data_IF_787624503572
#
_entry.id   IF_787624503572
#
_cell.length_a   1.000
_cell.length_b   1.000
_cell.length_c   1.000
_cell.angle_alpha   90.00
_cell.angle_beta   90.00
_cell.angle_gamma   90.00
#
_symmetry.space_group_name_H-M   'P 1'
#
loop_
_entity.id
_entity.type
_entity.pdbx_description
1 polymer ?
#
# COMPACT_ATOMS: atom_id res chain seq x y z
N UNK A 1 -3.71 -11.89 6.87
CA UNK A 1 -4.80 -12.26 6.65
C UNK A 1 -5.59 -11.64 5.00
N UNK A 2 -4.80 -10.57 4.51
CA UNK A 2 -4.98 -9.88 3.31
C UNK A 2 -4.58 -11.59 1.96
N UNK A 3 -3.39 -12.10 2.51
CA UNK A 3 -3.21 -13.86 2.03
C UNK A 3 -4.55 -14.06 1.49
N UNK A 4 -5.31 -15.05 2.74
CA UNK A 4 -6.68 -15.13 2.16
C UNK A 4 -7.85 -14.66 1.90
N UNK A 5 -7.73 -13.63 2.47
CA UNK A 5 -8.75 -12.64 2.13
C UNK A 5 -8.99 -12.34 0.62
N UNK A 6 -7.92 -12.25 -0.41
CA UNK A 6 -8.25 -12.06 -1.78
C UNK A 6 -7.39 -13.02 -2.43
N UNK A 7 -6.87 -14.32 -1.73
CA UNK A 7 -6.37 -14.79 -2.28
C UNK A 7 -7.15 -16.79 -2.56
N UNK A 8 -8.17 -16.56 -1.67
CA UNK A 8 -9.52 -17.96 -1.68
C UNK A 8 -10.72 -16.85 -1.86
N UNK A 9 -11.12 -17.89 -3.22
CA UNK A 9 -12.94 -17.14 -3.17
C UNK A 9 -13.76 -18.23 -3.85
N UNK A 10 -14.96 -17.86 -3.78
CA UNK A 10 -15.61 -19.21 -3.94
C UNK A 10 -16.59 -19.10 -5.02
N UNK A 11 -17.05 -19.54 -6.17
CA UNK A 11 -17.65 -19.75 -7.36
C UNK A 11 -18.41 -20.51 -7.41
N UNK A 12 -19.55 -20.15 -7.98
CA UNK A 12 -20.69 -21.12 -7.98
C UNK A 12 -20.67 -22.21 -8.91
N UNK A 13 -19.58 -22.24 -10.04
CA UNK A 13 -19.79 -23.05 -10.53
C UNK A 13 -18.32 -24.41 -10.25
N UNK A 14 -16.93 -23.79 -9.67
CA UNK A 14 -16.06 -24.80 -8.93
C UNK A 14 -15.98 -24.63 -7.72
N UNK A 15 -16.48 -24.26 -7.06
CA UNK A 15 -16.20 -24.38 -5.73
C UNK A 15 -15.15 -23.43 -5.18
N UNK A 16 -14.30 -23.89 -4.27
CA UNK A 16 -13.11 -23.05 -3.92
C UNK A 16 -11.97 -22.89 -5.08
N UNK A 17 -12.17 -21.34 -5.64
CA UNK A 17 -10.79 -20.72 -6.43
C UNK A 17 -10.17 -20.00 -5.01
N UNK A 18 -8.35 -20.80 -6.03
CA UNK A 18 -7.22 -20.48 -4.92
C UNK A 18 -6.61 -19.46 -5.77
N UNK A 19 -5.90 -18.26 -5.49
CA UNK A 19 -5.21 -17.39 -6.92
C UNK A 19 -4.17 -17.42 -5.80
N UNK A 20 -3.25 -18.67 -6.23
CA UNK A 20 -1.96 -18.80 -5.36
C UNK A 20 -1.00 -17.61 -5.26
N UNK A 21 -0.65 -16.68 -6.52
CA UNK A 21 0.11 -15.88 -6.48
C UNK A 21 0.06 -14.72 -5.32
N UNK A 22 -1.35 -13.94 -5.17
CA UNK A 22 -1.97 -13.58 -4.04
C UNK A 22 -1.61 -14.15 -2.35
N UNK A 23 -1.77 -15.24 -2.61
CA UNK A 23 -1.37 -15.90 -1.32
C UNK A 23 0.26 -16.08 -0.95
N UNK A 24 0.96 -16.09 -2.06
CA UNK A 24 2.54 -16.06 -2.19
C UNK A 24 3.15 -14.67 -1.63
N UNK A 25 2.63 -13.85 -2.38
CA UNK A 25 3.41 -12.20 -2.28
C UNK A 25 2.56 -11.46 -1.16
N UNK A 26 1.22 -11.68 -0.68
CA UNK A 26 1.04 -11.66 1.05
C UNK A 26 1.55 -12.06 1.61
N UNK A 27 1.62 -13.18 1.66
CA UNK A 27 2.43 -14.03 2.74
C UNK A 27 4.08 -13.46 2.80
N UNK A 28 4.85 -13.37 1.72
CA UNK A 28 6.26 -13.11 1.82
C UNK A 28 6.05 -11.30 2.41
N UNK A 29 4.77 -10.23 2.11
CA UNK A 29 4.87 -8.96 2.62
C UNK A 29 4.26 -9.11 4.64
N UNK A 30 3.71 -10.07 4.52
CA UNK A 30 3.58 -10.22 6.38
C UNK A 30 5.15 -11.46 6.98
N UNK A 31 5.68 -11.88 6.12
CA UNK A 31 6.92 -12.12 6.91
C UNK A 31 7.91 -10.61 7.07
N UNK A 32 8.14 -10.02 5.72
CA UNK A 32 8.74 -8.70 6.54
C UNK A 32 8.43 -8.05 7.80
N UNK A 33 7.07 -7.83 7.81
CA UNK A 33 6.04 -7.05 9.02
C UNK A 33 6.52 -7.96 10.22
N UNK A 34 5.90 -9.14 10.02
CA UNK A 34 6.64 -9.73 11.56
C UNK A 34 7.97 -9.73 11.94
N UNK A 35 8.89 -9.79 11.06
CA UNK A 35 10.16 -9.87 11.19
C UNK A 35 10.63 -8.21 11.95
N UNK A 36 9.93 -7.32 11.19
CA UNK A 36 10.01 -5.91 11.92
C UNK A 36 9.34 -5.78 13.35
N UNK A 37 8.60 -6.46 13.68
CA UNK A 37 8.32 -6.94 15.11
C UNK A 37 9.23 -7.19 16.13
N UNK A 38 10.20 -7.74 15.30
CA UNK A 38 11.48 -8.54 16.35
C UNK A 38 12.60 -7.18 16.35
N UNK A 39 12.87 -7.04 15.07
CA UNK A 39 13.91 -6.03 14.65
C UNK A 39 13.57 -4.45 15.01
N UNK A 40 12.53 -4.05 15.25
CA UNK A 40 12.20 -2.98 15.68
C UNK A 40 13.50 -1.31 15.20
N UNK A 41 13.07 -1.47 14.08
CA UNK A 41 13.81 -0.66 13.47
C UNK A 41 12.99 0.75 12.71
N UNK A 42 12.09 0.46 12.52
CA UNK A 42 10.82 1.81 12.60
C UNK A 42 10.64 2.72 14.21
N UNK A 43 11.01 3.36 13.95
CA UNK A 43 11.37 4.32 14.89
C UNK A 43 10.05 5.43 14.62
N UNK A 44 9.12 5.39 15.39
CA UNK A 44 7.40 6.45 15.13
C UNK A 44 7.47 7.35 16.32
N UNK A 45 8.52 8.27 16.93
CA UNK A 45 8.66 9.09 17.83
C UNK A 45 8.63 10.27 16.84
N UNK A 46 7.57 11.47 17.30
CA UNK A 46 7.42 12.28 16.28
C UNK A 46 8.42 13.41 15.75
N UNK A 47 9.07 12.80 14.55
CA UNK A 47 9.97 14.21 14.19
C UNK A 47 9.71 15.42 13.67
N UNK A 48 10.30 16.35 13.49
CA UNK A 48 9.95 17.25 12.98
C UNK A 48 9.66 17.24 11.27
N UNK A 49 8.65 16.94 10.80
CA UNK A 49 8.47 16.40 9.56
C UNK A 49 8.21 17.82 8.62
N UNK A 50 9.31 17.75 7.76
CA UNK A 50 9.31 18.82 7.11
C UNK A 50 7.93 18.99 5.84
N UNK A 51 7.50 20.44 5.64
CA UNK A 51 6.07 20.50 5.24
C UNK A 51 5.78 20.43 3.85
N UNK A 52 6.87 19.72 3.01
CA UNK A 52 7.13 18.94 1.80
C UNK A 52 6.24 17.50 1.77
N UNK A 53 6.56 16.70 2.55
CA UNK A 53 5.98 15.55 2.84
C UNK A 53 4.68 14.99 3.02
N UNK A 54 3.48 16.23 3.26
CA UNK A 54 2.46 16.21 3.65
C UNK A 54 1.84 16.33 2.32
N UNK A 55 1.88 16.20 1.38
CA UNK A 55 1.22 15.79 -0.11
C UNK A 55 0.68 14.70 0.04
N UNK A 56 1.54 13.30 0.92
CA UNK A 56 0.72 11.95 0.56
C UNK A 56 -0.46 11.96 1.65
N UNK A 57 -1.00 12.59 2.29
CA UNK A 57 -1.71 12.77 3.32
C UNK A 57 -3.32 12.92 2.97
N UNK A 58 -3.52 13.45 1.80
CA UNK A 58 -4.71 13.55 0.52
C UNK A 58 -4.93 12.35 0.16
N UNK A 59 -3.69 11.75 -0.30
CA UNK A 59 -3.98 10.61 -1.28
C UNK A 59 -4.32 9.23 -0.38
N UNK A 60 -3.59 9.25 0.83
CA UNK A 60 -3.94 8.62 1.94
C UNK A 60 -5.28 8.16 2.40
N UNK A 61 -6.08 9.79 2.40
CA UNK A 61 -7.29 9.80 2.80
C UNK A 61 -8.61 9.45 2.00
N UNK A 62 -8.08 9.44 0.63
CA UNK A 62 -8.81 9.39 -0.19
C UNK A 62 -8.64 7.64 -0.33
N UNK A 63 -7.28 6.89 -0.25
CA UNK A 63 -7.49 5.90 -0.22
C UNK A 63 -8.35 5.20 0.94
N UNK A 64 -7.69 6.06 2.48
CA UNK A 64 -8.84 5.32 3.26
C UNK A 64 -10.67 5.54 3.02
N UNK A 65 -10.48 6.36 2.62
CA UNK A 65 -12.17 6.57 2.34
C UNK A 65 -12.97 5.43 1.49
N UNK A 66 -11.90 5.76 0.66
CA UNK A 66 -12.31 4.51 -0.80
C UNK A 66 -13.96 4.58 -1.32
N UNK A 67 -14.32 5.32 -1.45
CA UNK A 67 -15.88 5.90 -1.78
C UNK A 67 -16.00 4.71 -3.70
N UNK A 68 -16.69 4.30 -3.52
CA UNK A 68 -16.90 3.36 -4.59
C UNK A 68 -17.45 4.10 -6.03
N UNK A 69 -18.51 5.17 -5.16
CA UNK A 69 -19.76 5.90 -6.07
C UNK A 69 -18.72 7.35 -5.85
N UNK A 70 -18.96 8.59 -6.29
CA UNK A 70 -18.71 10.04 -5.86
C UNK A 70 -20.06 10.83 -4.72
N UNK A 71 -20.34 9.73 -3.67
CA UNK A 71 -21.12 9.77 -2.79
C UNK A 71 -19.72 10.10 -1.77
N UNK A 72 -19.54 11.22 -0.96
CA UNK A 72 -18.72 11.53 0.28
C UNK A 72 -19.52 11.26 1.13
N UNK A 73 -19.80 10.21 1.61
CA UNK A 73 -20.33 9.80 3.13
C UNK A 73 -19.69 9.13 4.12
N UNK A 74 -19.61 10.04 5.34
CA UNK A 74 -19.04 9.70 6.14
C UNK A 74 -18.59 8.35 6.95
N UNK A 75 -19.95 7.72 6.61
CA UNK A 75 -20.41 6.28 6.83
C UNK A 75 -19.33 5.20 6.41
N UNK A 76 -18.39 5.55 5.05
CA UNK A 76 -17.80 4.73 4.76
C UNK A 76 -16.27 4.95 4.60
N UNK A 77 -16.20 5.83 6.30
CA UNK A 77 -14.90 5.83 6.04
C UNK A 77 -14.68 4.68 8.08
N UNK A 78 -15.97 3.94 8.18
CA UNK A 78 -16.28 2.95 9.04
C UNK A 78 -16.37 1.24 8.66
N UNK A 79 -17.29 1.76 6.86
CA UNK A 79 -17.73 0.68 6.00
C UNK A 79 -17.05 0.42 5.10
N UNK A 80 -16.02 1.03 4.87
CA UNK A 80 -14.93 1.11 3.37
C UNK A 80 -14.15 -0.27 3.35
N UNK A 81 -13.85 -0.57 2.04
CA UNK A 81 -12.94 -1.74 1.45
C UNK A 81 -11.84 -1.60 2.13
N UNK A 82 -11.14 -0.45 2.78
CA UNK A 82 -9.91 0.02 3.18
C UNK A 82 -9.41 -1.36 3.97
N UNK A 83 -9.83 -1.90 4.87
CA UNK A 83 -9.62 -2.69 5.49
C UNK A 83 -9.07 -4.41 5.16
N UNK A 84 -10.23 -4.49 4.25
CA UNK A 84 -10.46 -5.74 3.51
C UNK A 84 -9.26 -6.12 2.10
N UNK A 85 -8.98 -4.53 1.45
CA UNK A 85 -8.20 -4.65 0.15
C UNK A 85 -7.07 -3.95 0.59
N UNK A 86 -5.94 -4.67 0.26
CA UNK A 86 -4.55 -4.50 0.13
C UNK A 86 -4.34 -3.25 -0.92
N UNK A 87 -5.10 -2.76 -1.98
CA UNK A 87 -4.78 -1.81 -2.93
C UNK A 87 -5.16 0.13 -2.02
N UNK A 88 -6.41 -0.11 -0.98
CA UNK A 88 -6.35 1.02 -0.09
C UNK A 88 -5.43 0.84 1.06
N UNK A 89 -4.82 -0.31 1.83
CA UNK A 89 -4.20 -0.21 3.06
C UNK A 89 -2.95 0.06 2.80
N UNK A 90 -2.56 -0.07 1.88
CA UNK A 90 -0.97 -0.03 1.23
C UNK A 90 -0.18 1.51 1.06
N UNK A 91 -0.87 2.15 0.34
CA UNK A 91 -1.07 3.17 0.40
C UNK A 91 -1.25 4.32 1.71
N UNK A 92 -2.02 3.98 2.34
CA UNK A 92 -2.26 4.88 3.77
C UNK A 92 -0.61 4.32 4.81
N UNK A 93 -0.50 2.73 4.77
CA UNK A 93 0.79 2.06 5.56
C UNK A 93 1.96 2.95 4.98
N UNK A 94 2.44 2.78 3.54
CA UNK A 94 3.72 3.45 2.75
C UNK A 94 3.95 4.99 2.98
N UNK A 95 2.32 5.68 3.02
CA UNK A 95 2.23 7.19 3.70
C UNK A 95 2.64 7.47 4.73
N UNK A 96 2.54 6.39 5.92
CA UNK A 96 2.38 7.00 7.17
C UNK A 96 4.12 6.31 7.22
N UNK A 97 4.95 5.48 6.88
CA UNK A 97 6.43 5.07 6.71
C UNK A 97 7.48 6.11 6.05
N UNK A 98 6.39 7.15 4.60
CA UNK A 98 7.15 7.83 4.35
C UNK A 98 7.31 9.04 5.14
N UNK A 99 6.57 9.57 5.84
CA UNK A 99 6.16 10.82 6.71
C UNK A 99 7.89 10.47 7.83
N UNK A 100 7.50 9.13 8.44
CA UNK A 100 8.25 8.83 9.55
C UNK A 100 10.00 8.59 8.05
N UNK A 101 9.77 8.51 7.70
CA UNK A 101 11.42 8.01 7.15
C UNK A 101 12.51 9.59 7.56
N UNK A 102 13.28 9.71 7.38
CA UNK A 102 14.34 8.03 7.29
C UNK A 102 14.50 7.05 8.60
N UNK A 103 13.35 7.21 9.62
CA UNK A 103 13.25 6.81 10.71
C UNK A 103 12.76 4.92 10.81
N UNK A 104 12.59 4.83 9.34
CA UNK A 104 11.81 3.31 9.05
C UNK A 104 12.71 2.16 8.59
N UNK A 105 12.16 1.37 8.51
CA UNK A 105 13.12 -0.29 8.33
C UNK A 105 12.80 0.13 7.06
N UNK A 106 13.61 0.07 6.09
CA UNK A 106 13.41 0.27 4.85
C UNK A 106 13.54 -0.97 3.54
N UNK A 107 14.01 -2.29 4.66
CA UNK A 107 13.38 -3.71 3.69
C UNK A 107 11.62 -3.81 3.72
N UNK A 108 10.61 -3.44 4.58
CA UNK A 108 9.49 -3.30 4.99
C UNK A 108 8.51 -2.00 4.17
N UNK A 109 9.57 -1.09 3.83
CA UNK A 109 9.29 0.25 2.98
C UNK A 109 9.45 -0.37 1.70
N UNK A 110 10.34 -1.31 1.06
CA UNK A 110 10.90 -1.35 -0.26
C UNK A 110 10.17 -2.19 -0.76
N UNK A 111 10.00 -3.54 0.12
CA UNK A 111 8.80 -4.80 -0.30
C UNK A 111 7.86 -4.87 -0.19
N UNK A 112 7.24 -4.01 0.71
CA UNK A 112 5.36 -3.11 0.75
C UNK A 112 5.59 -2.43 -0.46
N UNK A 113 6.39 -1.35 -0.96
CA UNK A 113 5.78 -0.41 -1.97
C UNK A 113 6.12 -0.90 -3.33
N UNK A 114 7.29 -2.49 -3.53
CA UNK A 114 7.41 -2.98 -4.44
C UNK A 114 6.20 -3.90 -4.65
N UNK A 115 5.26 -4.38 -4.10
CA UNK A 115 4.37 -5.31 -4.58
C UNK A 115 3.28 -4.35 -4.63
N UNK A 116 3.04 -2.86 -3.70
CA UNK A 116 2.02 -1.75 -3.77
C UNK A 116 2.18 -1.16 -5.71
N UNK A 117 3.35 -1.15 -5.95
CA UNK A 117 3.62 -0.60 -7.58
C UNK A 117 3.15 -1.25 -8.01
N UNK A 118 3.40 -2.93 -8.30
CA UNK A 118 2.97 -4.11 -8.49
C UNK A 118 1.65 -4.84 -9.30
N UNK A 119 0.84 -4.08 -8.19
CA UNK A 119 -0.62 -4.24 -7.49
C UNK A 119 -1.25 -2.74 -8.22
N UNK A 120 -0.86 -1.82 -8.35
CA UNK A 120 -1.06 -0.74 -8.80
C UNK A 120 -0.83 -0.95 -10.30
N UNK A 121 0.24 -1.20 -11.26
CA UNK A 121 0.16 -1.18 -11.90
C UNK A 121 -0.56 -2.18 -12.97
N UNK A 122 -1.02 -2.85 -12.26
CA UNK A 122 -1.97 -4.51 -13.00
C UNK A 122 -3.82 -4.02 -12.87
N UNK A 123 -3.93 -3.59 -11.88
CA UNK A 123 -4.91 -2.53 -11.73
C UNK A 123 -5.70 -1.22 -12.51
N UNK A 124 -4.51 -0.20 -12.74
CA UNK A 124 -4.33 0.34 -13.58
C UNK A 124 -4.79 0.00 -14.85
N UNK A 125 -3.92 -0.78 -15.53
CA UNK A 125 -4.34 -1.50 -16.79
C UNK A 125 -5.56 -2.31 -16.80
N UNK A 126 -5.75 -3.22 -15.86
CA UNK A 126 -7.19 -3.65 -15.94
C UNK A 126 -8.24 -3.01 -15.70
N UNK A 127 -8.43 -1.93 -15.10
CA UNK A 127 -9.55 -1.03 -14.47
C UNK A 127 -9.76 0.00 -15.95
N UNK A 128 -8.00 0.38 -16.75
CA UNK A 128 -7.94 1.12 -17.57
C UNK A 128 -8.76 0.49 -19.12
N UNK A 129 -8.74 -0.96 -19.39
CA UNK A 129 -9.37 -1.36 -20.37
C UNK A 129 -11.34 -2.01 -19.98
N UNK A 130 -11.28 -1.78 -18.67
CA UNK A 130 -12.74 -1.86 -18.80
C UNK A 130 -13.57 -0.71 -18.72
N UNK A 131 -12.87 0.70 -18.63
CA UNK A 131 -13.56 2.05 -18.36
C UNK A 131 -13.64 2.69 -17.47
N UNK A 132 -13.77 1.95 -16.48
CA UNK A 132 -14.51 2.59 -15.01
C UNK A 132 -13.28 3.91 -14.73
N UNK A 133 -14.00 5.34 -15.22
CA UNK A 133 -12.59 5.70 -14.81
C UNK A 133 -12.77 6.84 -13.29
N UNK A 134 -13.61 6.51 -12.69
CA UNK A 134 -13.70 6.66 -11.18
C UNK A 134 -12.45 5.62 -10.54
N UNK A 135 -12.83 4.23 -10.84
CA UNK A 135 -11.76 3.18 -10.08
C UNK A 135 -10.59 3.30 -10.43
N UNK A 136 -10.30 3.92 -11.84
CA UNK A 136 -8.98 4.60 -11.77
C UNK A 136 -8.27 5.57 -10.93
N UNK A 137 -9.14 6.47 -10.73
CA UNK A 137 -8.79 7.44 -9.73
C UNK A 137 -8.55 6.88 -8.34
N UNK A 138 -9.37 6.12 -7.80
CA UNK A 138 -8.77 5.34 -6.51
C UNK A 138 -7.97 4.86 -6.40
N UNK A 139 -7.78 4.25 -7.41
CA UNK A 139 -5.88 3.17 -7.76
C UNK A 139 -4.76 4.25 -8.20
N UNK A 140 -4.40 5.20 -8.04
CA UNK A 140 -3.98 6.17 -8.29
C UNK A 140 -2.90 6.25 -7.16
N UNK A 141 -3.24 6.43 -6.18
CA UNK A 141 -3.05 6.64 -4.68
C UNK A 141 -1.83 5.32 -4.32
N UNK A 142 -1.97 4.34 -4.74
CA UNK A 142 -1.80 3.05 -4.69
C UNK A 142 -0.64 3.19 -5.41
N UNK A 143 -0.55 4.02 -7.11
CA UNK A 143 0.61 3.62 -7.72
C UNK A 143 2.07 4.83 -7.26
N UNK A 144 1.03 5.96 -7.02
CA UNK A 144 2.29 6.88 -6.67
C UNK A 144 2.97 7.15 -5.24
N UNK A 145 1.95 7.02 -4.19
CA UNK A 145 2.67 6.73 -2.80
C UNK A 145 3.50 5.55 -3.34
N UNK A 146 3.38 4.34 -3.60
CA UNK A 146 4.03 2.96 -3.65
C UNK A 146 5.60 3.63 -4.67
N UNK A 147 5.70 4.04 -5.51
CA UNK A 147 6.65 4.54 -6.47
C UNK A 147 7.20 5.48 -5.33
N UNK A 148 6.95 6.55 -5.07
CA UNK A 148 7.42 7.60 -4.19
C UNK A 148 8.77 6.54 -3.01
N UNK A 149 7.81 5.53 -2.33
CA UNK A 149 8.64 4.67 -1.18
C UNK A 149 9.42 3.91 -1.80
N UNK A 150 9.28 3.44 -2.64
CA UNK A 150 10.13 2.81 -3.61
C UNK A 150 11.45 3.50 -4.33
N UNK A 151 11.48 4.82 -4.23
CA UNK A 151 12.71 5.85 -4.76
C UNK A 151 13.55 6.71 -3.26
N UNK A 152 12.49 6.83 -2.41
CA UNK A 152 12.78 7.45 -1.14
C UNK A 152 13.97 5.45 -0.36
N UNK A 153 13.20 4.71 -0.69
CA UNK A 153 14.04 3.45 -0.17
C UNK A 153 15.47 3.01 -0.72
N UNK A 154 15.67 3.77 -2.27
CA UNK A 154 16.64 3.64 -2.83
C UNK A 154 17.73 4.40 -2.42
N UNK A 155 17.33 5.68 -2.74
CA UNK A 155 18.37 6.89 -2.45
C UNK A 155 18.74 6.98 -0.49
N UNK A 156 18.27 6.50 0.36
CA UNK A 156 18.88 6.10 1.26
C UNK A 156 20.19 4.84 1.35
N UNK A 157 20.04 3.68 0.58
CA UNK A 157 21.01 3.09 0.42
C UNK A 157 22.51 3.93 -0.37
N UNK A 158 21.96 4.79 -1.17
CA UNK A 158 22.60 5.16 -2.10
C UNK A 158 24.13 6.54 -0.71
N UNK A 159 22.81 7.41 -0.15
CA UNK A 159 23.47 8.01 1.01
C UNK A 159 24.09 7.38 1.89
N UNK A 160 23.88 5.96 2.20
CA UNK A 160 24.57 5.69 3.72
C UNK A 160 26.05 5.01 2.46
N UNK A 161 26.15 4.51 1.56
CA UNK A 161 27.42 4.31 0.75
C UNK A 161 28.22 5.25 0.36
N UNK A 162 27.12 6.49 0.35
CA UNK A 162 28.60 7.84 0.16
C UNK A 162 29.32 8.04 1.79
N UNK A 163 28.46 7.85 2.53
CA UNK A 163 29.06 8.15 3.62
C UNK A 163 30.02 7.28 4.73
N UNK A 164 30.53 6.05 3.88
CA UNK A 164 31.70 5.14 4.34
C UNK A 164 32.79 5.52 3.39
#
# INVERSE_FOLDING_TARGET
FFAFAQGVFFTDKYGIAIMGGYIIIFSIIGVYWIWEIIVKKNDFTLPKIPYWKYWVIPFAILSFWSPVELQFKPIYLLTSDYGTSFCFTAPVILAILSLYHPKVNIAVLRVTGFVGLFLGILNLTYIFLDGILWLIILHIPLFVISLYCLILSYQRITLKYKSL
#
